data_IF_663272127897
#
_entry.id   IF_663272127897
#
_cell.length_a   1.000
_cell.length_b   1.000
_cell.length_c   1.000
_cell.angle_alpha   90.00
_cell.angle_beta   90.00
_cell.angle_gamma   90.00
#
_symmetry.space_group_name_H-M   'P 1'
#
loop_
_entity.id
_entity.type
_entity.pdbx_description
1 polymer ?
#
# COMPACT_ATOMS: atom_id res chain seq x y z
N UNK A 1 1.65 -6.74 -12.54
CA UNK A 1 -0.03 -7.30 -11.69
C UNK A 1 -0.32 -6.54 -11.21
N UNK A 2 -2.11 -6.46 -11.28
CA UNK A 2 -3.04 -6.10 -10.66
C UNK A 2 -3.04 -6.81 -9.03
N UNK A 3 -2.59 -6.51 -8.17
CA UNK A 3 -3.10 -7.41 -6.74
C UNK A 3 -3.48 -6.01 -5.49
N UNK A 4 -4.31 -6.62 -4.98
CA UNK A 4 -5.27 -6.26 -3.73
C UNK A 4 -4.52 -6.67 -2.72
N UNK A 5 -4.24 -6.06 -1.92
CA UNK A 5 -3.33 -6.11 -0.71
C UNK A 5 -5.04 -6.41 0.75
N UNK A 6 -4.93 -7.40 0.85
CA UNK A 6 -5.70 -7.34 2.24
C UNK A 6 -5.15 -7.10 3.89
N UNK A 7 -5.55 -5.90 4.27
CA UNK A 7 -4.84 -5.57 5.32
C UNK A 7 -6.30 -5.06 6.50
N UNK A 8 -6.26 -5.82 7.29
CA UNK A 8 -7.40 -5.07 7.98
C UNK A 8 -6.95 -4.93 9.57
N UNK A 9 -6.33 -3.99 9.56
CA UNK A 9 -5.80 -3.64 10.67
C UNK A 9 -6.40 -3.67 12.02
N UNK A 10 -7.68 -2.82 11.75
CA UNK A 10 -8.92 -2.70 13.20
C UNK A 10 -9.42 -3.89 13.35
N UNK A 11 -10.45 -4.50 12.36
CA UNK A 11 -11.37 -5.13 12.62
C UNK A 11 -11.56 -6.78 12.07
N UNK A 12 -9.58 -7.17 12.09
CA UNK A 12 -9.21 -8.63 11.72
C UNK A 12 -8.11 -8.64 13.02
N UNK A 13 -8.86 -9.11 14.04
CA UNK A 13 -7.83 -9.61 15.16
C UNK A 13 -6.89 -10.45 15.07
N UNK A 14 -6.66 -11.45 13.95
CA UNK A 14 -6.05 -12.54 13.51
C UNK A 14 -4.98 -12.29 12.47
N UNK A 15 -5.00 -11.03 12.03
CA UNK A 15 -3.80 -10.54 11.14
C UNK A 15 -2.47 -10.03 11.90
N UNK A 16 -2.65 -9.87 13.43
CA UNK A 16 -2.20 -8.73 14.20
C UNK A 16 -2.10 -9.91 15.58
N UNK A 17 -1.33 -8.94 15.97
CA UNK A 17 -1.43 -9.12 17.84
C UNK A 17 -2.73 -8.55 18.54
N UNK A 18 -2.96 -9.57 19.33
CA UNK A 18 -2.32 -10.77 20.12
C UNK A 18 -2.51 -11.81 19.42
N UNK A 19 -3.49 -12.31 18.49
CA UNK A 19 -4.28 -13.46 17.91
C UNK A 19 -3.20 -14.03 16.87
N UNK A 20 -2.34 -13.06 15.52
CA UNK A 20 -1.58 -13.67 14.64
C UNK A 20 -1.28 -15.01 14.65
N UNK A 21 -1.38 -15.69 15.81
CA UNK A 21 -0.60 -16.96 16.05
C UNK A 21 -1.69 -18.06 15.98
N UNK A 22 -2.78 -17.44 16.10
CA UNK A 22 -4.07 -18.57 15.82
C UNK A 22 -4.77 -18.42 14.49
N UNK A 23 -5.27 -19.62 14.33
CA UNK A 23 -6.06 -19.59 12.74
C UNK A 23 -7.41 -18.81 12.86
N UNK A 24 -7.61 -18.64 11.80
CA UNK A 24 -8.69 -17.94 11.27
C UNK A 24 -10.36 -18.81 12.28
N UNK A 25 -11.25 -18.13 12.48
CA UNK A 25 -12.30 -19.12 13.02
C UNK A 25 -12.96 -19.31 11.14
N UNK A 26 -14.01 -19.99 11.64
CA UNK A 26 -14.57 -20.92 9.75
C UNK A 26 -15.09 -19.38 9.17
N UNK A 27 -16.37 -18.56 9.78
CA UNK A 27 -16.92 -17.82 8.98
C UNK A 27 -15.94 -16.77 8.31
N UNK A 28 -14.76 -16.63 9.09
CA UNK A 28 -13.73 -15.39 8.87
C UNK A 28 -12.91 -15.70 8.02
N UNK A 29 -12.61 -17.30 7.84
CA UNK A 29 -11.88 -17.95 6.67
C UNK A 29 -12.51 -18.12 5.46
N UNK A 30 -14.12 -18.39 5.63
CA UNK A 30 -15.01 -18.14 4.83
C UNK A 30 -15.14 -17.21 3.69
N UNK A 31 -14.98 -15.81 4.35
CA UNK A 31 -15.24 -14.84 3.72
C UNK A 31 -14.10 -14.43 2.87
N UNK A 32 -12.36 -14.90 3.69
CA UNK A 32 -11.33 -14.81 3.00
C UNK A 32 -11.30 -15.40 1.52
N UNK A 33 -11.81 -16.61 1.75
CA UNK A 33 -11.86 -17.93 0.45
C UNK A 33 -12.78 -16.67 -0.50
N UNK A 34 -13.96 -16.48 -0.14
CA UNK A 34 -14.63 -15.37 -1.22
C UNK A 34 -14.06 -14.50 -1.97
N UNK A 35 -13.41 -13.73 -0.96
CA UNK A 35 -12.82 -12.33 -1.58
C UNK A 35 -11.35 -13.19 -2.65
N UNK A 36 -10.73 -14.07 -2.15
CA UNK A 36 -10.10 -14.67 -2.83
C UNK A 36 -10.17 -15.44 -4.12
N UNK A 37 -11.82 -15.67 -4.05
CA UNK A 37 -12.41 -16.10 -5.76
C UNK A 37 -12.84 -14.92 -6.58
N UNK A 38 -13.23 -13.91 -5.75
CA UNK A 38 -14.00 -13.00 -6.53
C UNK A 38 -12.40 -12.07 -6.94
N UNK A 39 -11.53 -12.25 -6.22
CA UNK A 39 -9.98 -11.15 -7.17
C UNK A 39 -9.93 -12.40 -8.39
N UNK A 40 -9.89 -13.61 -7.91
CA UNK A 40 -9.45 -14.70 -9.22
C UNK A 40 -10.39 -14.68 -10.60
N UNK A 41 -11.06 -14.47 -10.24
CA UNK A 41 -12.26 -14.08 -11.19
C UNK A 41 -11.74 -12.67 -12.55
N UNK A 42 -11.61 -12.30 -11.42
CA UNK A 42 -11.15 -10.69 -11.80
C UNK A 42 -9.84 -10.45 -12.25
N UNK A 43 -9.04 -11.53 -12.30
CA UNK A 43 -7.77 -11.49 -12.93
C UNK A 43 -7.14 -10.52 -11.76
N UNK A 44 -7.36 -10.48 -10.53
CA UNK A 44 -6.71 -9.99 -9.44
C UNK A 44 -5.90 -10.59 -8.87
N UNK A 45 -4.46 -10.53 -8.27
CA UNK A 45 -3.58 -11.42 -7.05
C UNK A 45 -4.12 -11.18 -5.72
N UNK A 46 -4.74 -11.66 -5.02
CA UNK A 46 -5.29 -11.26 -3.06
C UNK A 46 -3.97 -11.49 -2.77
N UNK A 47 -3.45 -10.52 -2.39
CA UNK A 47 -1.83 -9.77 -1.02
C UNK A 47 -2.49 -10.32 0.15
N UNK A 48 -2.32 -11.67 1.01
CA UNK A 48 -2.53 -11.54 2.23
C UNK A 48 -1.45 -11.05 3.05
N UNK A 49 -1.72 -10.11 3.95
CA UNK A 49 -0.51 -9.73 4.64
C UNK A 49 -0.68 -9.87 5.99
N UNK A 50 0.43 -10.16 7.33
CA UNK A 50 0.27 -10.56 8.31
C UNK A 50 1.25 -9.32 9.32
N UNK A 51 1.20 -9.10 10.75
CA UNK A 51 2.04 -7.32 11.59
C UNK A 51 1.89 -8.51 12.04
N UNK A 52 3.27 -9.20 12.94
CA UNK A 52 3.38 -10.03 13.73
C UNK A 52 4.66 -9.02 15.05
N UNK A 53 4.59 -7.70 14.36
CA UNK A 53 6.11 -7.43 15.05
C UNK A 53 5.70 -6.80 16.26
N UNK A 54 4.37 -6.63 16.82
CA UNK A 54 3.99 -6.14 18.41
C UNK A 54 4.15 -6.79 19.09
N UNK A 55 4.39 -7.81 19.10
CA UNK A 55 4.48 -9.32 20.10
C UNK A 55 5.90 -10.14 19.77
N UNK A 56 6.31 -10.62 18.96
CA UNK A 56 7.29 -11.38 18.13
C UNK A 56 8.22 -11.51 18.99
N UNK A 57 8.45 -13.03 19.19
CA UNK A 57 9.43 -13.07 20.53
C UNK A 57 11.10 -13.63 19.96
N UNK A 58 10.59 -14.17 18.66
CA UNK A 58 11.65 -14.39 17.41
C UNK A 58 12.38 -15.80 18.27
N UNK A 59 11.90 -16.34 18.60
CA UNK A 59 12.06 -17.71 18.54
C UNK A 59 11.34 -18.95 18.26
N UNK A 60 11.78 -20.02 17.87
CA UNK A 60 11.43 -21.54 16.91
C UNK A 60 9.73 -21.37 16.92
N UNK A 61 8.89 -21.60 18.20
CA UNK A 61 7.63 -21.07 18.25
C UNK A 61 7.13 -20.47 17.46
N UNK A 62 7.57 -19.21 17.58
CA UNK A 62 6.68 -18.15 16.78
C UNK A 62 6.84 -18.01 15.38
N UNK A 63 8.23 -18.80 14.88
CA UNK A 63 8.59 -18.81 13.47
C UNK A 63 7.50 -20.21 13.05
N UNK A 64 7.31 -21.17 13.46
CA UNK A 64 6.43 -22.38 13.60
C UNK A 64 5.03 -21.57 12.93
N UNK A 65 4.76 -21.03 14.19
CA UNK A 65 3.33 -20.62 14.34
C UNK A 65 2.61 -19.21 13.03
N UNK A 66 4.06 -18.98 12.79
CA UNK A 66 3.80 -18.11 11.10
C UNK A 66 3.76 -18.55 10.16
N UNK A 67 4.55 -20.14 10.13
CA UNK A 67 4.40 -20.98 8.96
C UNK A 67 3.01 -21.39 8.90
N UNK A 68 2.49 -22.03 10.35
CA UNK A 68 1.17 -22.64 10.17
C UNK A 68 0.30 -21.47 9.75
N UNK A 69 0.33 -20.85 9.90
CA UNK A 69 -0.78 -19.67 9.46
C UNK A 69 -0.50 -19.12 8.05
N UNK A 70 0.62 -19.13 7.43
CA UNK A 70 1.31 -19.16 5.90
C UNK A 70 0.70 -20.12 5.36
N UNK A 71 0.81 -21.64 6.01
CA UNK A 71 -0.03 -22.79 5.38
C UNK A 71 -1.67 -22.44 5.21
N UNK A 72 -1.94 -22.16 6.28
CA UNK A 72 -3.78 -22.31 6.55
C UNK A 72 -3.87 -21.19 5.11
N UNK A 73 -3.67 -20.08 4.69
CA UNK A 73 -3.68 -19.11 3.88
C UNK A 73 -3.32 -19.72 2.42
N UNK A 74 -2.54 -20.61 2.46
CA UNK A 74 -1.90 -20.55 1.32
C UNK A 74 -3.21 -22.06 0.99
N UNK A 75 -3.70 -23.07 1.78
CA UNK A 75 -4.67 -23.63 1.56
C UNK A 75 -6.31 -23.07 0.99
N UNK A 76 -6.48 -21.91 1.72
CA UNK A 76 -7.27 -21.17 0.90
C UNK A 76 -7.47 -20.73 -0.18
N UNK A 77 -5.79 -20.61 -0.61
CA UNK A 77 -5.79 -20.16 -2.19
C UNK A 77 -4.91 -18.54 -2.16
N UNK A 78 -4.57 -18.60 -1.42
CA UNK A 78 -3.34 -16.81 -1.47
C UNK A 78 -1.94 -17.86 -1.61
N UNK A 79 -2.00 -16.79 -2.74
CA UNK A 79 -0.04 -17.35 -4.05
C UNK A 79 0.28 -15.98 -3.42
N UNK A 80 0.08 -14.94 -2.99
CA UNK A 80 0.81 -13.90 -2.69
C UNK A 80 0.67 -13.42 -1.01
N UNK A 81 1.93 -12.86 -0.56
CA UNK A 81 1.64 -12.76 1.10
C UNK A 81 2.40 -11.72 1.26
N UNK A 82 2.20 -10.80 2.35
CA UNK A 82 3.34 -9.93 2.81
C UNK A 82 3.07 -9.98 4.66
N UNK A 83 4.59 -9.31 4.55
CA UNK A 83 4.61 -9.35 6.31
C UNK A 83 4.81 -7.81 6.71
N UNK A 84 4.16 -7.50 7.61
CA UNK A 84 4.23 -6.14 7.72
C UNK A 84 4.88 -6.06 9.37
N UNK A 85 6.07 -4.88 9.57
CA UNK A 85 6.94 -4.32 10.75
C UNK A 85 6.28 -3.23 11.18
N UNK A 86 5.41 -2.10 10.33
CA UNK A 86 4.94 -0.95 10.24
C UNK A 86 4.44 -0.48 11.71
N UNK A 87 4.71 0.44 12.34
CA UNK A 87 3.93 1.10 13.69
C UNK A 87 3.48 0.47 15.02
N UNK A 88 5.29 -0.24 15.08
CA UNK A 88 5.30 -0.80 15.93
C UNK A 88 6.92 -0.13 16.94
N UNK A 89 6.97 -1.08 18.30
CA UNK A 89 7.97 -0.59 18.67
C UNK A 89 8.62 -1.45 19.65
N UNK A 90 10.05 -1.84 20.57
CA UNK A 90 10.60 -2.89 21.42
C UNK A 90 11.30 -3.58 20.06
N UNK A 91 11.21 -4.94 20.64
CA UNK A 91 12.05 -6.16 20.03
C UNK A 91 11.49 -6.38 18.33
N UNK A 92 10.49 -5.79 18.06
CA UNK A 92 9.97 -6.19 16.45
C UNK A 92 10.73 -4.98 15.66
N UNK A 93 11.18 -4.14 16.22
CA UNK A 93 11.54 -3.07 15.43
C UNK A 93 13.31 -3.56 14.56
N UNK A 94 13.77 -4.71 15.35
CA UNK A 94 14.92 -5.28 15.42
C UNK A 94 15.49 -5.75 13.55
N UNK A 95 15.77 -4.75 12.93
CA UNK A 95 16.14 -5.32 11.16
C UNK A 95 16.92 -6.23 11.15
N UNK A 96 18.01 -7.22 11.91
CA UNK A 96 18.67 -8.10 11.55
C UNK A 96 17.85 -9.39 11.53
N UNK A 97 16.99 -9.46 12.78
CA UNK A 97 15.95 -10.45 13.25
C UNK A 97 14.44 -10.17 12.20
N UNK A 98 14.48 -9.21 11.50
CA UNK A 98 13.35 -8.83 10.80
C UNK A 98 13.58 -9.63 9.00
N UNK A 99 15.05 -9.75 9.06
CA UNK A 99 15.83 -9.70 7.42
C UNK A 99 15.71 -11.58 7.52
N UNK A 100 16.42 -11.73 9.19
CA UNK A 100 16.65 -13.58 9.20
C UNK A 100 15.45 -14.08 8.80
N UNK A 101 14.34 -13.87 9.55
CA UNK A 101 12.86 -14.16 9.34
C UNK A 101 12.80 -14.46 7.98
N UNK A 102 12.49 -12.99 7.29
CA UNK A 102 11.93 -12.81 5.84
C UNK A 102 12.77 -13.92 5.17
N UNK A 103 13.95 -13.97 5.36
CA UNK A 103 14.61 -14.98 4.56
C UNK A 103 15.08 -16.59 4.00
N UNK A 104 14.15 -16.40 5.91
CA UNK A 104 13.62 -17.75 6.19
C UNK A 104 12.66 -18.50 5.69
N UNK A 105 11.97 -17.70 6.08
CA UNK A 105 10.24 -17.72 4.95
C UNK A 105 10.07 -18.14 3.38
N UNK A 106 11.16 -16.79 2.72
CA UNK A 106 11.10 -17.17 1.65
C UNK A 106 11.88 -18.60 1.44
N UNK A 107 13.26 -19.22 1.81
CA UNK A 107 13.50 -20.71 1.63
C UNK A 107 12.59 -21.35 1.97
N UNK A 108 11.67 -21.61 3.61
CA UNK A 108 11.57 -22.94 3.86
C UNK A 108 9.80 -22.62 3.39
N UNK A 109 9.20 -21.52 3.32
CA UNK A 109 7.74 -21.60 2.53
C UNK A 109 7.57 -20.96 0.77
N UNK A 110 7.87 -19.94 0.98
CA UNK A 110 8.05 -19.28 -0.56
C UNK A 110 8.82 -20.24 -1.87
N UNK A 111 9.89 -20.96 -1.86
CA UNK A 111 10.51 -21.49 -2.76
C UNK A 111 9.95 -23.17 -2.59
N UNK A 112 9.64 -23.15 -1.16
CA UNK A 112 9.13 -24.69 -0.86
C UNK A 112 8.15 -25.16 -1.93
N UNK A 113 6.55 -23.96 -1.99
CA UNK A 113 5.84 -24.21 -2.54
C UNK A 113 5.92 -24.34 -4.24
N UNK A 114 6.41 -23.35 -4.29
CA UNK A 114 6.67 -23.21 -5.95
C UNK A 114 5.77 -22.32 -6.98
N UNK A 115 4.63 -22.19 -6.46
CA UNK A 115 3.50 -21.50 -6.98
C UNK A 115 3.36 -19.88 -5.99
N UNK A 116 4.08 -20.26 -4.91
CA UNK A 116 3.73 -18.63 -4.32
C UNK A 116 4.23 -17.75 -5.21
N UNK A 117 3.65 -16.32 -5.37
CA UNK A 117 4.34 -15.79 -6.41
C UNK A 117 5.32 -14.47 -6.04
N UNK A 118 5.10 -13.87 -4.82
CA UNK A 118 6.11 -12.77 -3.84
C UNK A 118 6.06 -13.02 -2.84
N UNK A 119 6.70 -12.66 -1.34
CA UNK A 119 6.92 -12.08 -0.60
C UNK A 119 6.85 -10.40 -0.79
N UNK A 120 6.10 -9.32 -0.09
CA UNK A 120 6.39 -8.24 0.12
C UNK A 120 6.50 -7.68 2.04
N UNK A 121 7.51 -7.21 1.97
CA UNK A 121 7.85 -6.53 3.48
C UNK A 121 7.74 -5.04 3.28
N UNK A 122 6.56 -4.68 4.59
CA UNK A 122 6.59 -3.26 5.22
C UNK A 122 7.68 -3.24 6.25
N UNK A 123 8.91 -2.30 6.37
CA UNK A 123 9.84 -2.24 7.36
C UNK A 123 9.29 -1.57 8.16
N UNK A 124 9.71 -1.16 9.59
CA UNK A 124 9.69 0.05 10.56
C UNK A 124 10.03 0.59 10.18
N UNK A 125 11.05 1.16 9.86
CA UNK A 125 11.68 2.44 8.71
C UNK A 125 10.95 3.12 7.56
N UNK A 126 9.55 2.68 6.95
CA UNK A 126 8.77 2.82 5.86
C UNK A 126 8.99 4.21 4.99
N UNK A 127 8.86 5.36 6.28
CA UNK A 127 9.48 6.47 5.97
C UNK A 127 10.83 7.49 5.90
N UNK A 128 10.68 8.29 5.11
CA UNK A 128 12.32 8.82 5.39
C UNK A 128 12.03 10.18 6.56
N UNK A 129 10.62 9.96 6.89
CA UNK A 129 10.40 11.36 8.20
C UNK A 129 10.84 10.36 9.53
N UNK A 130 11.32 9.05 9.63
CA UNK A 130 11.76 8.85 10.63
C UNK A 130 12.69 7.50 10.69
N UNK A 131 13.29 7.08 9.16
CA UNK A 131 14.59 6.84 9.28
C UNK A 131 15.75 7.22 9.39
N UNK A 132 16.86 6.13 9.21
CA UNK A 132 18.28 6.97 9.69
C UNK A 132 18.36 7.93 8.57
N UNK A 133 19.08 8.89 8.69
CA UNK A 133 19.35 10.16 7.59
C UNK A 133 20.50 9.90 6.54
N UNK A 134 21.41 9.36 7.76
CA UNK A 134 22.45 8.40 7.05
C UNK A 134 22.55 7.29 6.09
N UNK A 135 23.41 7.27 5.41
CA UNK A 135 23.12 5.62 4.39
C UNK A 135 22.94 4.32 4.97
N UNK A 136 23.79 4.25 6.20
CA UNK A 136 23.82 3.39 7.57
C UNK A 136 22.30 3.58 8.15
N UNK A 137 21.75 2.61 8.74
CA UNK A 137 20.63 2.01 9.71
C UNK A 137 20.17 0.85 9.01
N UNK A 138 18.63 0.50 9.41
CA UNK A 138 17.76 -0.64 9.01
C UNK A 138 17.73 -0.71 7.62
N UNK A 139 17.45 0.46 6.71
CA UNK A 139 17.50 0.32 5.21
C UNK A 139 18.53 -0.33 4.12
N UNK A 140 19.67 -0.14 5.58
CA UNK A 140 20.90 -0.47 4.92
C UNK A 140 21.02 -2.04 5.18
N UNK A 141 20.67 -2.66 6.25
CA UNK A 141 20.55 -4.06 6.52
C UNK A 141 19.71 -4.71 5.64
N UNK A 142 18.51 -3.97 5.03
CA UNK A 142 17.67 -5.01 4.65
C UNK A 142 18.14 -5.12 3.33
N UNK A 143 19.03 -4.01 2.38
CA UNK A 143 19.44 -4.10 0.99
C UNK A 143 20.87 -4.95 1.19
N UNK A 144 21.53 -5.19 2.59
CA UNK A 144 22.87 -6.38 2.54
C UNK A 144 22.19 -7.43 3.10
N UNK A 145 21.47 -7.93 3.45
CA UNK A 145 20.87 -9.26 4.04
C UNK A 145 19.67 -9.79 3.73
N UNK A 146 18.61 -8.74 2.95
CA UNK A 146 17.16 -9.64 2.55
C UNK A 146 17.32 -10.06 0.95
N UNK A 147 17.12 -11.28 1.11
CA UNK A 147 16.93 -12.20 -0.36
C UNK A 147 16.66 -10.90 -0.96
N UNK A 148 16.48 -10.95 -2.66
CA UNK A 148 16.39 -9.97 -3.61
C UNK A 148 15.10 -10.52 -4.42
N UNK A 149 14.53 -11.62 -3.66
CA UNK A 149 13.14 -11.49 -4.41
C UNK A 149 12.05 -10.77 -3.30
N UNK A 150 12.31 -10.48 -2.33
CA UNK A 150 11.36 -9.65 -1.35
C UNK A 150 11.48 -8.33 -1.85
N UNK A 151 10.06 -8.16 -1.89
CA UNK A 151 9.81 -6.48 -2.50
C UNK A 151 9.91 -5.84 -1.22
N UNK A 152 10.16 -4.55 -1.20
CA UNK A 152 9.97 -3.39 0.06
C UNK A 152 9.21 -2.04 0.25
N UNK A 153 8.46 -2.40 1.08
CA UNK A 153 7.51 -0.93 0.80
C UNK A 153 7.91 0.18 1.41
N UNK A 154 7.99 1.42 0.73
CA UNK A 154 7.83 2.64 1.03
C UNK A 154 7.16 3.70 1.25
N UNK A 155 7.02 4.37 1.66
CA UNK A 155 5.84 5.33 1.69
C UNK A 155 6.25 6.97 1.28
N UNK A 156 8.03 6.94 1.27
CA UNK A 156 8.31 8.17 0.40
C UNK A 156 8.68 9.43 1.73
N UNK A 157 8.66 10.59 1.48
CA UNK A 157 9.14 11.73 2.38
C UNK A 157 8.75 11.69 3.26
N UNK A 158 7.26 11.72 3.56
CA UNK A 158 6.52 11.83 4.74
C UNK A 158 6.06 10.63 4.73
N UNK A 159 5.05 10.15 5.62
CA UNK A 159 3.16 9.00 5.69
C UNK A 159 2.96 9.18 4.45
N UNK A 160 2.57 10.06 4.03
CA UNK A 160 1.38 10.81 2.96
C UNK A 160 2.74 11.47 2.09
N UNK A 161 3.35 11.22 0.99
CA UNK A 161 3.98 11.53 0.33
C UNK A 161 3.64 11.34 -1.31
N UNK A 162 4.51 12.41 -1.92
CA UNK A 162 4.44 11.94 -3.57
C UNK A 162 5.69 11.09 -3.93
N UNK A 163 5.08 10.67 -4.79
CA UNK A 163 6.03 9.71 -5.56
C UNK A 163 6.89 10.52 -6.63
N UNK A 164 8.50 10.76 -6.19
CA UNK A 164 9.28 11.93 -6.90
C UNK A 164 10.59 10.27 -7.04
N UNK A 165 11.00 10.81 -8.31
CA UNK A 165 12.84 10.46 -8.20
C UNK A 165 13.56 10.31 -7.08
N UNK A 166 13.77 11.89 -6.49
CA UNK A 166 14.61 12.12 -5.30
C UNK A 166 14.05 10.88 -4.23
N UNK A 167 12.72 10.88 -4.14
CA UNK A 167 12.57 9.70 -2.37
C UNK A 167 12.56 8.30 -3.27
N UNK A 168 12.64 7.89 -4.60
CA UNK A 168 13.15 6.77 -5.38
C UNK A 168 14.71 6.40 -4.49
N UNK A 169 15.17 7.21 -5.20
CA UNK A 169 16.81 7.14 -4.82
C UNK A 169 17.56 7.34 -4.11
N UNK A 170 16.59 7.93 -3.07
CA UNK A 170 17.06 7.91 -1.45
C UNK A 170 16.52 6.33 -0.90
N UNK A 171 16.15 5.96 -0.89
CA UNK A 171 15.64 4.69 -0.22
C UNK A 171 16.55 3.57 -1.35
N UNK A 172 16.11 3.04 -2.67
CA UNK A 172 16.77 2.24 -3.53
C UNK A 172 18.24 2.27 -3.07
N UNK A 173 18.91 3.42 -3.02
CA UNK A 173 20.17 3.00 -2.81
C UNK A 173 20.58 2.24 -1.22
N UNK A 174 19.69 2.48 -0.53
CA UNK A 174 19.63 1.71 1.07
C UNK A 174 18.97 0.51 1.06
N UNK A 175 18.27 -0.03 -0.42
CA UNK A 175 17.50 -1.04 0.16
C UNK A 175 17.91 -2.04 -0.87
N UNK A 176 18.79 -1.42 -1.88
CA UNK A 176 19.58 -2.06 -3.21
C UNK A 176 18.30 -2.45 -3.76
N UNK A 177 17.78 -2.49 -4.20
CA UNK A 177 16.53 -2.87 -5.03
C UNK A 177 15.56 -1.75 -4.90
N UNK A 178 14.37 -1.50 -6.34
CA UNK A 178 13.08 -0.67 -6.62
C UNK A 178 12.52 -0.93 -5.96
N UNK A 179 12.39 0.22 -4.79
CA UNK A 179 11.09 0.03 -4.10
C UNK A 179 9.45 -0.15 -4.30
N UNK A 180 8.97 -0.74 -3.47
CA UNK A 180 7.57 -0.64 -3.93
C UNK A 180 7.01 0.24 -3.27
N UNK A 181 6.32 1.31 -3.74
CA UNK A 181 5.78 2.54 -3.22
C UNK A 181 4.63 2.24 -2.29
N UNK A 182 4.21 2.46 -1.34
CA UNK A 182 3.02 2.68 -0.50
C UNK A 182 2.64 3.80 -0.39
N UNK A 183 1.53 4.02 -1.36
CA UNK A 183 0.97 5.50 -1.59
C UNK A 183 0.19 5.49 -0.89
N UNK A 184 -0.21 6.57 0.75
CA UNK A 184 -1.02 6.94 0.88
C UNK A 184 -2.34 7.74 0.48
N UNK A 185 -3.03 7.15 -0.33
CA UNK A 185 -3.97 8.34 -1.35
C UNK A 185 -4.51 7.29 -1.72
N UNK A 186 -6.12 7.77 -2.14
CA UNK A 186 -6.84 8.40 -1.68
C UNK A 186 -7.37 8.24 0.32
N UNK A 187 -6.46 7.67 0.95
CA UNK A 187 -6.88 7.25 2.24
C UNK A 187 -7.21 8.67 2.91
N UNK A 188 -8.38 8.34 3.70
CA UNK A 188 -8.75 9.79 4.53
C UNK A 188 -9.24 9.43 6.01
N UNK A 189 -8.11 8.55 6.35
CA UNK A 189 -8.52 8.01 8.25
C UNK A 189 -8.00 9.08 8.91
N UNK A 190 -7.34 9.92 8.61
CA UNK A 190 -6.40 11.10 9.47
C UNK A 190 -7.90 12.04 9.21
N UNK A 191 -8.69 12.33 8.62
CA UNK A 191 -9.89 13.43 7.92
C UNK A 191 -10.57 13.08 7.91
N UNK A 192 -11.47 12.28 8.18
CA UNK A 192 -12.65 11.61 8.06
C UNK A 192 -14.07 12.30 7.84
N UNK A 193 -13.88 13.13 7.33
CA UNK A 193 -14.94 13.68 7.14
C UNK A 193 -14.95 15.02 5.20
N UNK A 194 -13.72 13.90 5.05
CA UNK A 194 -13.39 14.87 3.25
C UNK A 194 -13.57 13.29 3.32
N UNK A 195 -13.63 13.78 1.34
CA UNK A 195 -13.80 12.41 0.75
C UNK A 195 -12.86 13.25 -0.70
N UNK A 196 -11.85 12.52 -1.27
CA UNK A 196 -10.83 13.12 -2.01
C UNK A 196 -11.30 11.96 -3.52
N UNK A 197 -11.92 13.44 -4.40
CA UNK A 197 -12.85 13.08 -5.97
C UNK A 197 -12.01 13.82 -7.21
N UNK A 198 -10.79 14.96 -6.69
CA UNK A 198 -9.99 15.16 -7.63
C UNK A 198 -9.25 14.39 -8.48
N UNK A 199 -8.54 14.88 -9.71
CA UNK A 199 -7.63 14.49 -10.44
C UNK A 199 -6.42 14.06 -9.46
N UNK A 200 -6.15 12.86 -9.94
CA UNK A 200 -5.02 11.97 -8.99
C UNK A 200 -3.60 12.39 -9.73
N UNK A 201 -2.64 13.94 -8.62
CA UNK A 201 -1.60 14.15 -8.47
C UNK A 201 -0.89 13.64 -7.38
N UNK A 202 0.45 14.47 -7.75
CA UNK A 202 1.78 13.96 -6.83
C UNK A 202 2.35 12.62 -7.60
N UNK A 203 2.27 11.93 -8.71
CA UNK A 203 2.69 11.00 -9.46
C UNK A 203 3.72 11.52 -10.68
N UNK A 204 4.86 11.18 -10.29
CA UNK A 204 5.93 11.56 -11.56
C UNK A 204 5.73 10.84 -12.51
N UNK A 205 6.01 10.84 -13.68
CA UNK A 205 5.84 10.64 -14.78
C UNK A 205 6.89 10.43 -15.78
N UNK A 206 8.42 10.53 -14.92
CA UNK A 206 9.52 10.19 -16.09
C UNK A 206 10.11 8.87 -15.51
N UNK A 207 9.52 8.54 -14.40
CA UNK A 207 9.50 6.88 -13.41
C UNK A 207 9.73 5.72 -14.80
N UNK A 208 10.28 5.01 -14.20
CA UNK A 208 10.49 3.22 -14.95
C UNK A 208 10.37 2.17 -14.00
N UNK A 209 10.23 1.39 -14.42
CA UNK A 209 10.85 0.08 -13.74
C UNK A 209 12.07 0.00 -12.83
N UNK A 210 13.08 0.56 -13.49
CA UNK A 210 14.18 0.69 -12.75
C UNK A 210 14.05 1.32 -11.38
N UNK A 211 13.38 2.35 -11.26
CA UNK A 211 13.30 3.15 -10.40
C UNK A 211 11.97 2.30 -9.12
N UNK A 212 10.95 1.89 -9.30
CA UNK A 212 9.71 1.19 -8.78
C UNK A 212 9.51 -0.03 -9.06
N UNK A 213 9.40 -1.16 -8.64
CA UNK A 213 8.97 -2.40 -8.75
C UNK A 213 7.12 -2.40 -8.74
N UNK A 214 6.27 -1.55 -7.65
CA UNK A 214 4.99 -1.31 -8.08
C UNK A 214 4.45 -0.31 -6.76
N UNK A 215 3.04 0.07 -7.21
CA UNK A 215 2.28 0.99 -6.25
C UNK A 215 1.17 0.27 -5.55
N UNK A 216 1.19 0.55 -4.11
CA UNK A 216 -0.19 0.33 -3.50
C UNK A 216 -0.46 1.44 -3.03
N UNK A 217 -1.56 1.35 -3.35
CA UNK A 217 -2.81 3.07 -2.91
C UNK A 217 -3.44 2.14 -1.91
N UNK A 218 -3.35 2.97 -0.93
CA UNK A 218 -4.11 2.76 0.42
C UNK A 218 -5.81 3.61 0.56
N UNK A 219 -6.82 3.43 -0.05
CA UNK A 219 -7.77 3.49 -0.08
C UNK A 219 -8.70 4.03 0.71
N UNK A 220 -9.45 5.12 0.75
CA UNK A 220 -10.83 5.58 1.55
C UNK A 220 -11.69 3.89 1.57
N UNK A 221 -12.11 4.50 3.27
CA UNK A 221 -13.13 3.40 3.54
C UNK A 221 -14.10 3.19 2.83
N UNK A 222 -14.78 4.15 1.99
CA UNK A 222 -16.03 4.13 0.99
C UNK A 222 -15.56 3.84 0.31
N UNK A 223 -15.42 2.05 -0.36
CA UNK A 223 -14.69 1.53 -1.62
C UNK A 223 -15.59 2.76 -3.00
N UNK A 224 -16.77 2.77 -2.82
CA UNK A 224 -17.25 2.94 -4.21
C UNK A 224 -16.53 4.43 -4.14
N UNK A 225 -16.51 5.38 -3.15
CA UNK A 225 -15.47 7.06 -3.45
C UNK A 225 -14.75 6.43 -3.78
N UNK A 226 -13.59 5.72 -3.78
CA UNK A 226 -12.17 5.22 -3.87
C UNK A 226 -11.78 4.61 -5.13
N UNK A 227 -13.01 4.81 -6.18
CA UNK A 227 -13.02 4.20 -7.68
C UNK A 227 -12.22 5.24 -8.38
N UNK A 228 -12.51 6.60 -8.42
CA UNK A 228 -12.16 7.92 -9.40
C UNK A 228 -10.59 7.89 -8.59
N UNK A 229 -10.23 7.61 -7.75
CA UNK A 229 -8.93 7.82 -7.54
C UNK A 229 -7.99 6.79 -7.60
N UNK A 230 -8.73 5.07 -7.80
CA UNK A 230 -8.03 3.97 -7.94
C UNK A 230 -8.26 3.86 -9.86
N UNK A 231 -8.81 4.68 -10.29
CA UNK A 231 -9.03 4.67 -11.81
C UNK A 231 -7.36 5.41 -12.56
N UNK A 232 -7.48 6.49 -11.32
CA UNK A 232 -5.93 7.32 -12.14
C UNK A 232 -4.82 6.84 -11.72
N UNK A 233 -4.82 6.00 -10.45
CA UNK A 233 -3.98 5.09 -10.28
C UNK A 233 -3.50 3.90 -10.95
N UNK A 234 -4.45 3.24 -11.49
CA UNK A 234 -4.78 2.26 -12.60
C UNK A 234 -4.06 2.33 -14.01
N UNK A 235 -4.41 3.95 -14.37
CA UNK A 235 -4.20 4.32 -15.44
C UNK A 235 -3.18 4.70 -15.55
N UNK A 236 -1.84 5.44 -14.60
CA UNK A 236 -0.72 5.79 -14.19
C UNK A 236 0.34 4.44 -14.52
N UNK A 237 -0.43 3.52 -13.49
CA UNK A 237 0.77 2.32 -13.56
C UNK A 237 0.32 1.69 -15.04
N UNK A 238 -0.40 1.66 -15.43
CA UNK A 238 -0.54 1.02 -16.73
C UNK A 238 0.64 1.77 -18.06
N UNK A 239 0.73 2.76 -18.05
CA UNK A 239 1.44 4.14 -18.70
C UNK A 239 1.72 5.21 -18.43
N UNK A 240 3.15 5.32 -17.17
CA UNK A 240 3.77 6.05 -16.44
C UNK A 240 4.01 7.50 -17.45
N UNK A 241 4.85 7.31 -18.89
CA UNK A 241 5.04 8.60 -19.25
C UNK A 241 3.62 8.98 -19.90
N UNK A 242 2.55 7.95 -20.35
CA UNK A 242 1.30 8.73 -20.78
C UNK A 242 0.33 9.71 -19.99
N UNK A 243 0.99 9.19 -18.91
CA UNK A 243 0.05 9.59 -17.87
C UNK A 243 -0.67 11.22 -17.67
N UNK A 244 -2.02 11.96 -17.94
CA UNK A 244 -2.42 13.22 -17.84
C UNK A 244 -3.68 12.91 -16.28
N UNK A 245 -2.57 13.38 -15.17
CA UNK A 245 -4.46 13.44 -13.82
C UNK A 245 -5.75 14.38 -14.40
N UNK A 246 -5.70 15.32 -15.68
CA UNK A 246 -6.95 16.00 -15.82
C UNK A 246 -7.61 14.90 -17.06
N UNK A 247 -7.05 14.47 -18.16
CA UNK A 247 -7.22 13.58 -19.29
C UNK A 247 -7.97 11.86 -18.37
N UNK A 248 -7.47 11.76 -17.55
CA UNK A 248 -7.37 10.39 -16.75
C UNK A 248 -9.16 10.67 -15.94
N UNK A 249 -8.78 11.78 -15.18
CA UNK A 249 -10.03 12.37 -14.26
C UNK A 249 -11.22 12.54 -15.02
N UNK A 250 -11.24 13.13 -16.36
CA UNK A 250 -12.24 13.61 -17.25
C UNK A 250 -13.00 12.37 -17.84
N UNK A 251 -11.98 11.61 -17.84
CA UNK A 251 -12.42 9.80 -18.81
C UNK A 251 -12.79 8.99 -17.51
N UNK A 252 -12.39 9.18 -16.19
CA UNK A 252 -12.89 8.64 -15.11
C UNK A 252 -14.22 8.86 -14.59
N UNK A 253 -14.62 9.78 -14.37
CA UNK A 253 -16.00 10.54 -14.30
C UNK A 253 -17.28 10.37 -15.45
N UNK A 254 -16.96 10.31 -16.53
CA UNK A 254 -17.67 8.98 -17.58
C UNK A 254 -17.98 7.95 -17.64
N UNK A 255 -16.86 6.65 -17.38
CA UNK A 255 -16.39 6.02 -17.13
C UNK A 255 -17.90 5.21 -15.74
N UNK A 256 -17.37 5.69 -14.80
CA UNK A 256 -17.76 5.49 -13.63
C UNK A 256 -19.17 5.98 -13.26
N UNK A 257 -19.57 7.35 -14.33
CA UNK A 257 -21.37 7.43 -13.99
C UNK A 257 -21.74 7.76 -15.20
N UNK A 258 -22.21 7.23 -16.28
CA UNK A 258 -21.72 7.26 -17.30
C UNK A 258 -23.38 8.22 -17.68
N UNK A 259 -23.99 7.95 -17.03
CA UNK A 259 -25.61 8.50 -16.60
C UNK A 259 -25.58 9.69 -16.23
N UNK A 260 -24.93 9.83 -15.39
CA UNK A 260 -24.69 11.27 -14.62
C UNK A 260 -23.68 12.05 -14.40
N UNK A 261 -22.91 12.03 -15.66
CA UNK A 261 -21.11 12.47 -15.58
C UNK A 261 -21.27 13.60 -14.82
N UNK A 262 -21.92 14.81 -15.67
CA UNK A 262 -21.91 16.29 -15.16
C UNK A 262 -22.62 16.28 -13.55
N UNK A 263 -23.29 15.89 -13.13
CA UNK A 263 -23.66 16.05 -11.55
C UNK A 263 -22.66 15.05 -10.76
N UNK A 264 -21.84 14.47 -11.13
CA UNK A 264 -20.61 13.80 -10.36
C UNK A 264 -19.67 14.66 -10.73
N UNK A 265 -18.96 14.84 -12.41
CA UNK A 265 -18.22 15.95 -12.10
C UNK A 265 -18.49 17.47 -11.04
N UNK A 266 -20.04 17.59 -11.10
CA UNK A 266 -20.31 19.02 -10.10
C UNK A 266 -19.53 18.55 -8.43
N UNK A 267 -20.35 17.31 -7.90
CA UNK A 267 -19.93 16.90 -7.20
C UNK A 267 -18.17 16.76 -6.82
N UNK A 268 -17.68 16.29 -7.64
CA UNK A 268 -16.32 16.07 -7.98
C UNK A 268 -15.24 16.97 -7.40
N UNK A 269 -15.68 18.09 -8.15
CA UNK A 269 -14.85 19.77 -7.92
C UNK A 269 -14.91 20.06 -6.54
N UNK A 270 -15.99 19.85 -5.98
CA UNK A 270 -15.99 20.57 -4.53
C UNK A 270 -15.43 19.13 -3.78
N UNK A 271 -15.14 18.36 -3.88
CA UNK A 271 -14.86 17.31 -3.18
C UNK A 271 -13.21 16.76 -3.51
N UNK A 272 -12.56 17.56 -3.93
CA UNK A 272 -11.07 17.22 -4.50
C UNK A 272 -9.80 17.37 -3.72
N UNK A 273 -10.17 18.68 -2.41
CA UNK A 273 -8.71 18.71 -2.08
C UNK A 273 -8.95 18.60 -0.63
N UNK A 274 -8.37 18.84 0.36
CA UNK A 274 -7.80 19.04 2.20
C UNK A 274 -6.92 19.72 2.30
N UNK A 275 -7.70 20.86 3.03
CA UNK A 275 -6.68 21.32 4.16
C UNK A 275 -6.33 21.30 5.12
N UNK A 276 -6.62 20.03 5.59
CA UNK A 276 -5.69 19.40 6.89
C UNK A 276 -4.79 17.63 6.47
N UNK A 277 -4.31 17.42 7.40
CA UNK A 277 -3.53 16.40 7.16
C UNK A 277 -2.05 16.72 6.40
N UNK A 278 -1.38 15.60 6.22
CA UNK A 278 0.27 15.09 5.93
C UNK A 278 0.19 16.15 4.53
N UNK A 279 -0.52 16.81 3.38
CA UNK A 279 -0.30 16.85 2.21
C UNK A 279 -0.53 18.42 2.34
N UNK A 280 -0.59 19.11 3.23
CA UNK A 280 -1.26 20.36 3.68
C UNK A 280 -0.34 21.65 2.60
N UNK A 281 0.72 21.35 2.46
CA UNK A 281 1.92 22.06 1.56
C UNK A 281 2.45 21.77 0.90
N UNK A 282 2.04 20.53 -0.22
CA UNK A 282 3.02 20.10 -1.00
C UNK A 282 1.92 20.26 -2.54
N UNK A 283 2.67 19.86 -3.17
CA UNK A 283 2.24 19.48 -4.82
C UNK A 283 0.65 19.22 -5.29
N UNK A 284 0.21 19.00 -4.17
CA UNK A 284 -1.60 18.32 -4.37
C UNK A 284 -1.97 19.45 -4.19
N UNK A 285 -2.04 20.64 -3.91
CA UNK A 285 -2.25 21.82 -4.39
C UNK A 285 -2.73 22.36 -5.72
N UNK A 286 -3.49 21.58 -6.09
CA UNK A 286 -4.27 21.60 -7.39
C UNK A 286 -5.33 22.99 -7.30
N UNK A 287 -4.60 24.39 -7.19
CA UNK A 287 -5.40 25.90 -7.24
C UNK A 287 -6.83 25.88 -8.07
N UNK A 288 -6.67 24.72 -9.11
CA UNK A 288 -7.40 24.74 -10.08
C UNK A 288 -8.80 24.20 -9.44
N UNK A 289 -9.00 23.61 -8.32
CA UNK A 289 -10.02 22.44 -7.94
C UNK A 289 -10.06 22.99 -6.63
N UNK A 290 -9.68 23.91 -5.89
CA UNK A 290 -10.13 24.39 -4.75
C UNK A 290 -11.32 25.16 -4.75
N UNK A 291 -12.13 25.07 -3.80
CA UNK A 291 -13.41 25.95 -3.16
C UNK A 291 -12.59 27.01 -2.82
N UNK A 292 -12.57 28.26 -3.48
CA UNK A 292 -12.27 29.49 -3.34
C UNK A 292 -13.57 30.05 -2.41
N UNK A 293 -12.75 31.53 -1.57
CA UNK A 293 -13.75 31.85 -0.67
C UNK A 293 -15.08 31.93 -1.26
N UNK A 294 -16.11 31.99 -0.23
CA UNK A 294 -17.67 31.76 -1.15
C UNK A 294 -17.57 33.42 -1.46
N UNK A 295 -18.60 33.12 -2.65
CA UNK A 295 -19.01 34.40 -3.28
C UNK A 295 -20.46 34.45 -4.18
N UNK A 296 -21.40 35.50 -3.44
CA UNK A 296 -22.75 35.24 -3.63
C UNK A 296 -22.68 35.53 -5.09
N UNK A 297 -21.93 36.46 -5.76
CA UNK A 297 -22.19 36.70 -7.56
C UNK A 297 -21.85 35.47 -8.17
N UNK A 298 -20.82 34.20 -7.40
CA UNK A 298 -20.83 32.92 -9.00
C UNK A 298 -21.47 31.78 -8.08
N UNK A 299 -22.35 32.20 -7.51
CA UNK A 299 -23.54 31.28 -6.90
C UNK A 299 -24.62 31.46 -7.74
#
# INVERSE_FOLDING_TARGET
GLGDVYKRQKDDPYHSCPNWRLPYPEKEAGNIKELIEACKRNRVDFVWAIHPGQDIKWNEEDYQNLVNKFNLMYDLGVRAFALFFDDISGEGTNPVKQTELLNRLTKDFVKSKGDVAYLTVCPTDYSKLWANPTPQGSLAIYGETLDPSIEVFWTGDVVCSDLTPETLDWVNSRIKRPAYFWWNYPVTDYVRNIILQGPVYGLNTSLDSNDLCGIASNPMEHGEASKLALYGVADYTWNIAAYNPIDNWERGLGELMPKAREAYRTFAIHSCDTETGYRRDESWETKTFRIGDWNETEA
#
